data_IF_263509709929
#
_entry.id   IF_263509709929
#
_cell.length_a   1.000
_cell.length_b   1.000
_cell.length_c   1.000
_cell.angle_alpha   90.00
_cell.angle_beta   90.00
_cell.angle_gamma   90.00
#
_symmetry.space_group_name_H-M   'P 1'
#
loop_
_entity.id
_entity.type
_entity.pdbx_description
1 polymer ?
#
# COMPACT_ATOMS: atom_id res chain seq x y z
N UNK A 1 -20.38 -17.40 63.50
CA UNK A 1 -20.62 -18.54 61.96
C UNK A 1 -20.92 -17.63 61.01
N UNK A 2 -21.78 -16.51 61.24
CA UNK A 2 -22.61 -15.75 60.32
C UNK A 2 -21.62 -14.75 59.60
N UNK A 3 -20.10 -13.84 60.13
CA UNK A 3 -19.10 -13.56 59.33
C UNK A 3 -18.61 -14.06 58.19
N UNK A 4 -18.33 -15.58 58.54
CA UNK A 4 -17.27 -16.32 57.37
C UNK A 4 -18.11 -16.63 56.16
N UNK A 5 -19.27 -16.78 56.22
CA UNK A 5 -20.60 -17.26 55.06
C UNK A 5 -20.33 -15.52 54.26
N UNK A 6 -20.27 -14.76 54.77
CA UNK A 6 -20.49 -13.59 54.09
C UNK A 6 -19.24 -13.31 53.39
N UNK A 7 -18.14 -13.32 54.11
CA UNK A 7 -17.16 -12.61 53.25
C UNK A 7 -16.28 -14.48 52.15
N UNK A 8 -16.73 -15.39 52.19
CA UNK A 8 -16.70 -16.01 51.19
C UNK A 8 -17.33 -16.14 49.88
N UNK A 9 -18.58 -15.49 50.04
CA UNK A 9 -19.67 -15.32 49.20
C UNK A 9 -19.13 -13.90 48.15
N UNK A 10 -18.29 -12.92 49.22
CA UNK A 10 -18.15 -11.99 48.31
C UNK A 10 -16.20 -12.07 47.54
N UNK A 11 -15.57 -12.75 48.20
CA UNK A 11 -14.79 -13.56 47.40
C UNK A 11 -14.83 -14.20 46.35
N UNK A 12 -16.00 -15.45 45.85
CA UNK A 12 -16.46 -15.77 44.91
C UNK A 12 -17.11 -14.77 44.30
N UNK A 13 -17.38 -13.83 44.80
CA UNK A 13 -18.45 -12.78 43.54
C UNK A 13 -17.35 -11.70 42.74
N UNK A 14 -16.29 -11.70 43.65
CA UNK A 14 -15.27 -11.03 43.44
C UNK A 14 -14.37 -11.46 42.06
N UNK A 15 -14.02 -12.62 41.98
CA UNK A 15 -13.40 -13.85 41.30
C UNK A 15 -14.24 -13.83 39.93
N UNK A 16 -15.49 -13.91 40.31
CA UNK A 16 -16.46 -14.12 39.04
C UNK A 16 -16.60 -12.63 38.42
N UNK A 17 -16.23 -11.71 38.55
CA UNK A 17 -16.18 -10.09 38.26
C UNK A 17 -14.79 -10.01 37.47
N UNK A 18 -13.87 -10.17 38.60
CA UNK A 18 -12.22 -10.47 38.02
C UNK A 18 -12.50 -11.45 36.65
N UNK A 19 -13.25 -12.23 36.76
CA UNK A 19 -12.87 -13.44 34.71
C UNK A 19 -13.69 -12.77 34.23
N UNK A 20 -14.66 -12.24 34.62
CA UNK A 20 -15.90 -11.61 32.93
C UNK A 20 -14.90 -10.20 32.58
N UNK A 21 -14.26 -9.73 33.73
CA UNK A 21 -13.71 -8.75 33.06
C UNK A 21 -12.45 -9.11 32.19
N UNK A 22 -11.84 -10.07 32.65
CA UNK A 22 -10.61 -10.81 31.45
C UNK A 22 -11.21 -11.34 30.52
N UNK A 23 -12.03 -12.04 30.31
CA UNK A 23 -12.93 -12.52 29.20
C UNK A 23 -13.68 -11.13 28.25
N UNK A 24 -13.98 -9.97 29.20
CA UNK A 24 -14.09 -9.50 27.85
C UNK A 24 -12.87 -8.42 27.57
N UNK A 25 -11.87 -8.35 28.36
CA UNK A 25 -10.20 -8.10 27.65
C UNK A 25 -9.77 -8.97 26.33
N UNK A 26 -10.48 -9.93 26.41
CA UNK A 26 -9.22 -11.46 25.53
C UNK A 26 -9.94 -10.84 24.27
N UNK A 27 -10.50 -10.19 23.71
CA UNK A 27 -11.75 -10.48 22.50
C UNK A 27 -11.90 -9.21 21.41
N UNK A 28 -10.85 -8.71 21.46
CA UNK A 28 -10.67 -7.15 20.45
C UNK A 28 -9.40 -7.34 20.02
N UNK A 29 -8.83 -8.28 19.16
CA UNK A 29 -8.39 -7.99 17.88
C UNK A 29 -8.86 -7.30 16.99
N UNK A 30 -8.63 -6.19 16.76
CA UNK A 30 -8.51 -5.27 15.96
C UNK A 30 -7.50 -5.00 15.14
N UNK A 31 -7.25 -5.70 14.88
CA UNK A 31 -6.47 -5.58 12.96
C UNK A 31 -7.11 -4.50 12.25
N UNK A 32 -6.33 -3.40 12.23
CA UNK A 32 -7.16 -2.55 11.45
C UNK A 32 -6.68 -2.94 10.20
N UNK A 33 -7.42 -3.11 9.27
CA UNK A 33 -7.23 -3.48 7.79
C UNK A 33 -7.54 -2.65 7.00
N UNK A 34 -6.20 -2.29 6.38
CA UNK A 34 -5.92 -1.05 5.16
C UNK A 34 -5.81 -1.19 3.99
N UNK A 35 -6.84 -0.50 3.00
CA UNK A 35 -7.06 -0.56 2.23
C UNK A 35 -6.23 -0.32 0.87
N UNK A 36 -5.90 -0.72 0.33
CA UNK A 36 -4.83 -1.05 -1.06
C UNK A 36 -5.22 -1.13 -2.11
N UNK A 37 -4.70 -0.29 -3.27
CA UNK A 37 -5.24 -0.56 -4.36
C UNK A 37 -3.90 -0.83 -5.39
N UNK A 38 -3.78 -2.15 -6.45
CA UNK A 38 -2.97 -1.39 -7.33
C UNK A 38 -3.48 -1.44 -8.84
N UNK A 39 -3.29 -0.44 -9.43
CA UNK A 39 -3.55 0.16 -10.70
C UNK A 39 -2.83 -0.18 -12.16
N UNK A 40 -3.66 -0.66 -13.04
CA UNK A 40 -2.64 -1.15 -14.39
C UNK A 40 -3.02 -0.09 -15.19
N UNK A 41 -2.25 0.47 -15.62
CA UNK A 41 -2.36 2.07 -17.16
C UNK A 41 -1.80 1.09 -18.13
N UNK A 42 -2.02 -0.25 -18.66
CA UNK A 42 -1.87 -1.13 -20.01
C UNK A 42 -0.42 -1.33 -20.03
N UNK A 43 1.09 -0.60 -19.64
CA UNK A 43 2.13 -1.56 -19.45
C UNK A 43 2.91 -0.94 -18.55
N UNK A 44 2.04 -0.42 -17.49
CA UNK A 44 2.64 0.18 -16.13
C UNK A 44 1.30 -0.03 -14.85
N UNK A 45 2.11 -0.49 -14.08
CA UNK A 45 1.11 -0.81 -12.74
C UNK A 45 1.34 0.30 -11.48
N UNK A 46 1.15 0.98 -10.93
CA UNK A 46 0.87 1.78 -9.48
C UNK A 46 0.09 1.47 -8.73
N UNK A 47 0.74 1.72 -7.12
CA UNK A 47 -0.04 1.51 -6.03
C UNK A 47 -1.05 2.73 -5.66
N UNK A 48 -1.80 2.46 -5.10
CA UNK A 48 -2.91 3.78 -4.25
C UNK A 48 -2.88 3.37 -2.98
N UNK A 49 -2.64 4.12 -1.91
CA UNK A 49 -2.52 3.68 -0.67
C UNK A 49 -3.37 5.19 0.18
N UNK A 50 -4.14 5.00 0.96
CA UNK A 50 -4.41 5.62 2.12
C UNK A 50 -3.45 7.57 2.25
N UNK A 51 -3.86 8.57 1.42
CA UNK A 51 -2.83 9.29 1.98
C UNK A 51 -2.51 9.55 3.45
N UNK A 52 -3.30 9.64 4.14
CA UNK A 52 -3.05 9.71 5.93
C UNK A 52 -1.35 9.03 6.18
N UNK A 53 -1.65 7.82 5.82
CA UNK A 53 -0.35 7.15 6.41
C UNK A 53 0.77 7.45 5.34
N UNK A 54 1.27 7.58 4.24
CA UNK A 54 2.00 7.98 3.65
C UNK A 54 2.58 9.14 3.97
N UNK A 55 1.88 10.24 4.31
CA UNK A 55 1.93 11.64 5.18
C UNK A 55 2.30 11.76 6.10
N UNK A 56 2.29 10.59 7.09
CA UNK A 56 3.24 10.38 8.26
C UNK A 56 4.75 10.10 8.47
N UNK A 57 5.33 9.68 7.06
CA UNK A 57 6.38 9.13 6.64
C UNK A 57 7.08 9.88 5.57
N UNK A 58 6.30 10.85 4.80
CA UNK A 58 6.84 11.97 3.78
C UNK A 58 6.01 13.02 4.14
N UNK A 59 5.66 14.00 4.93
CA UNK A 59 5.12 14.62 5.49
C UNK A 59 4.82 15.86 4.21
N UNK A 60 6.32 15.98 3.32
CA UNK A 60 6.16 17.15 1.98
C UNK A 60 5.07 16.60 0.90
N UNK A 61 4.59 15.56 0.89
CA UNK A 61 3.77 15.23 0.32
C UNK A 61 1.87 15.46 0.61
N UNK A 62 1.52 16.27 2.12
CA UNK A 62 0.97 16.54 2.56
C UNK A 62 0.74 18.03 2.16
N UNK A 63 1.77 18.48 2.53
CA UNK A 63 1.96 20.59 1.61
C UNK A 63 2.17 20.30 0.30
N UNK A 64 2.37 19.53 -0.46
CA UNK A 64 2.05 19.22 -1.83
C UNK A 64 0.28 18.64 -2.47
N UNK A 65 -0.32 17.84 -2.00
CA UNK A 65 -1.70 17.18 -1.75
C UNK A 65 -2.75 17.13 -1.20
N UNK A 66 -2.67 18.23 -0.20
CA UNK A 66 -3.45 18.94 0.91
C UNK A 66 -4.04 17.69 1.61
N UNK A 67 -5.64 17.25 0.90
CA UNK A 67 -6.56 16.79 2.02
C UNK A 67 -6.79 15.37 0.71
N UNK A 68 -6.30 15.05 0.02
CA UNK A 68 -6.33 13.98 -1.05
C UNK A 68 -6.83 12.84 -0.18
N UNK A 69 -7.55 12.37 -0.32
CA UNK A 69 -8.00 10.74 0.80
C UNK A 69 -7.13 9.62 0.37
N UNK A 70 -6.30 9.37 -1.00
CA UNK A 70 -5.14 8.64 -1.46
C UNK A 70 -4.22 9.09 -2.63
N UNK A 71 -3.10 8.66 -2.20
CA UNK A 71 -2.39 9.49 -3.04
C UNK A 71 -1.26 7.55 -4.16
N UNK A 72 -1.92 7.76 -5.71
CA UNK A 72 -1.35 6.78 -6.01
C UNK A 72 0.35 6.81 -6.15
N UNK A 73 1.10 5.80 -6.45
CA UNK A 73 2.38 6.01 -6.49
C UNK A 73 2.72 4.75 -7.67
N UNK A 74 3.47 5.39 -8.91
CA UNK A 74 4.26 4.65 -9.53
C UNK A 74 5.49 5.10 -9.48
N UNK A 75 6.94 4.21 -9.98
CA UNK A 75 7.72 3.97 -10.25
C UNK A 75 8.71 3.81 -11.65
N UNK A 76 9.51 4.61 -12.45
CA UNK A 76 9.55 4.17 -13.32
C UNK A 76 11.02 4.89 -13.74
N UNK A 77 11.14 4.69 -15.26
CA UNK A 77 12.42 5.70 -15.92
C UNK A 77 12.14 7.44 -15.97
N UNK A 78 12.69 8.04 -16.03
CA UNK A 78 12.48 9.52 -15.91
C UNK A 78 12.87 10.38 -17.30
N UNK A 79 13.49 9.70 -18.24
CA UNK A 79 13.11 10.07 -19.54
C UNK A 79 11.95 9.33 -20.21
N UNK A 80 11.54 8.17 -20.17
CA UNK A 80 10.08 7.56 -20.29
C UNK A 80 9.07 8.21 -19.96
N UNK A 81 8.87 8.94 -18.51
CA UNK A 81 7.85 8.93 -18.01
C UNK A 81 7.59 10.79 -18.20
N UNK A 82 8.80 11.39 -18.40
CA UNK A 82 8.87 12.79 -19.12
C UNK A 82 8.89 12.96 -21.11
N UNK A 83 8.94 12.14 -21.74
CA UNK A 83 8.67 12.55 -22.66
C UNK A 83 7.59 12.67 -23.51
N UNK A 84 7.46 13.44 -24.21
CA UNK A 84 6.47 14.71 -24.94
C UNK A 84 5.90 13.56 -26.30
N UNK A 85 6.56 12.63 -26.69
CA UNK A 85 6.56 11.27 -27.52
C UNK A 85 7.17 9.98 -27.34
N UNK A 86 6.40 9.04 -26.52
CA UNK A 86 7.13 7.33 -26.94
C UNK A 86 7.11 7.27 -27.81
N UNK A 87 8.72 7.62 -28.47
CA UNK A 87 9.56 6.74 -29.66
C UNK A 87 9.96 5.18 -29.18
N UNK A 88 10.06 5.02 -30.03
CA UNK A 88 10.85 3.58 -30.11
C UNK A 88 12.16 3.56 -29.76
N UNK A 89 12.98 4.86 -30.04
CA UNK A 89 14.09 5.24 -29.35
C UNK A 89 14.22 5.26 -27.56
N UNK A 90 13.26 6.19 -27.26
CA UNK A 90 13.25 6.62 -25.58
C UNK A 90 13.09 4.41 -25.42
N UNK A 91 12.09 4.19 -25.89
CA UNK A 91 12.05 2.96 -25.09
C UNK A 91 13.11 2.22 -24.40
N UNK A 92 14.04 1.67 -26.16
CA UNK A 92 15.07 1.14 -25.96
C UNK A 92 16.11 1.12 -25.23
N UNK A 93 16.07 3.17 -25.55
CA UNK A 93 17.43 3.20 -24.14
C UNK A 93 16.86 3.23 -23.06
N UNK A 94 15.63 3.27 -22.40
CA UNK A 94 15.07 2.99 -20.87
C UNK A 94 15.49 1.42 -21.12
N UNK A 95 15.42 0.76 -21.34
CA UNK A 95 15.35 -1.21 -21.91
C UNK A 95 16.66 -1.48 -21.45
N UNK A 96 17.57 -0.83 -22.05
CA UNK A 96 19.42 -1.49 -22.39
C UNK A 96 20.11 -0.78 -22.00
N UNK A 97 19.82 0.47 -21.33
CA UNK A 97 20.70 1.38 -20.23
C UNK A 97 20.79 1.81 -18.99
N UNK A 98 20.80 1.33 -18.21
CA UNK A 98 20.94 2.05 -16.90
C UNK A 98 20.60 3.64 -16.90
N UNK A 99 19.21 4.12 -16.28
CA UNK A 99 18.88 5.31 -16.19
C UNK A 99 18.05 5.55 -15.05
N UNK A 100 18.40 6.92 -14.62
CA UNK A 100 17.67 7.98 -13.11
C UNK A 100 15.62 7.42 -13.22
N UNK A 101 15.67 7.04 -12.25
CA UNK A 101 14.08 7.16 -12.14
C UNK A 101 13.60 8.12 -11.19
N UNK A 102 12.36 7.83 -11.40
CA UNK A 102 11.12 8.59 -10.49
C UNK A 102 10.46 8.34 -9.94
N UNK A 103 9.57 8.90 -8.88
CA UNK A 103 8.41 8.40 -8.35
C UNK A 103 7.77 8.93 -9.07
N UNK A 104 6.70 8.86 -9.62
CA UNK A 104 5.45 9.74 -9.75
C UNK A 104 3.95 9.37 -8.85
N UNK A 105 3.61 10.44 -7.94
CA UNK A 105 2.78 10.81 -7.26
C UNK A 105 1.58 11.27 -7.94
N UNK A 106 0.46 10.99 -7.50
CA UNK A 106 -0.94 11.61 -7.91
C UNK A 106 -1.87 11.21 -6.82
N UNK A 107 -2.97 12.87 -6.75
CA UNK A 107 -3.82 12.78 -5.62
C UNK A 107 -4.62 12.01 -6.27
N UNK A 108 -5.32 10.87 -6.01
CA UNK A 108 -6.56 10.70 -5.92
C UNK A 108 -7.64 11.02 -4.86
N UNK A 109 -8.74 11.64 -5.71
CA UNK A 109 -9.67 12.40 -4.92
C UNK A 109 -10.79 11.39 -4.44
N UNK A 110 -10.92 10.21 -4.81
CA UNK A 110 -11.66 9.30 -4.53
C UNK A 110 -11.44 7.74 -4.79
N UNK A 111 -12.47 6.72 -4.20
CA UNK A 111 -11.85 5.23 -4.79
C UNK A 111 -11.27 5.21 -5.75
N UNK A 112 -9.96 4.04 -5.92
CA UNK A 112 -9.44 3.71 -7.23
C UNK A 112 -10.20 3.54 -8.08
N UNK A 113 -11.16 2.57 -8.30
CA UNK A 113 -12.35 1.84 -9.14
C UNK A 113 -12.60 2.84 -9.61
N UNK A 114 -13.32 4.09 -9.25
CA UNK A 114 -14.02 5.33 -9.64
C UNK A 114 -13.61 6.09 -10.40
N UNK A 115 -11.64 6.80 -9.62
CA UNK A 115 -10.97 7.37 -10.44
C UNK A 115 -10.39 6.88 -11.58
N UNK A 116 -10.28 5.78 -11.51
CA UNK A 116 -9.18 5.24 -12.77
C UNK A 116 -10.52 4.13 -13.57
N UNK A 117 -11.49 4.69 -14.37
CA UNK A 117 -12.31 4.08 -15.07
C UNK A 117 -12.34 3.34 -16.20
N UNK A 118 -11.03 3.39 -16.69
CA UNK A 118 -10.39 2.99 -18.04
C UNK A 118 -9.17 2.12 -17.90
N UNK A 119 -9.16 1.89 -16.38
CA UNK A 119 -7.53 1.23 -16.15
C UNK A 119 -8.50 0.06 -15.16
N UNK A 120 -7.77 -1.46 -15.36
CA UNK A 120 -7.84 -2.14 -14.66
C UNK A 120 -7.30 -2.12 -12.70
N UNK A 121 -8.12 -2.50 -12.02
CA UNK A 121 -8.20 -1.72 -10.72
C UNK A 121 -8.29 -2.93 -10.01
N UNK A 122 -7.38 -3.55 -8.77
CA UNK A 122 -7.57 -4.64 -7.90
C UNK A 122 -7.11 -4.30 -6.57
N UNK A 123 -7.94 -4.45 -6.01
CA UNK A 123 -8.21 -4.08 -4.07
C UNK A 123 -7.42 -5.12 -3.39
N UNK A 124 -7.47 -4.84 -2.63
CA UNK A 124 -7.00 -5.84 -1.42
C UNK A 124 -6.51 -5.54 0.06
N UNK A 125 -6.77 -6.17 1.19
CA UNK A 125 -6.43 -5.62 2.61
C UNK A 125 -5.55 -5.86 3.21
N UNK A 126 -4.86 -4.95 3.85
CA UNK A 126 -3.15 -5.42 4.37
C UNK A 126 -3.28 -5.28 5.94
N UNK A 127 -3.01 -5.73 6.84
CA UNK A 127 -3.02 -5.81 8.18
C UNK A 127 -2.51 -4.86 8.21
N UNK A 128 -1.96 -3.76 9.74
CA UNK A 128 -1.41 -3.26 10.23
C UNK A 128 0.41 -3.66 9.97
N UNK A 129 1.00 -4.52 10.02
CA UNK A 129 2.36 -4.86 9.81
C UNK A 129 2.90 -4.98 8.46
N UNK A 130 1.97 -5.20 7.91
CA UNK A 130 2.16 -5.92 6.48
C UNK A 130 1.76 -4.14 5.73
N UNK A 131 1.04 -3.49 6.01
CA UNK A 131 0.82 -2.27 5.76
C UNK A 131 1.88 -1.29 5.69
N UNK A 132 2.31 -1.26 7.14
CA UNK A 132 3.45 -0.38 7.31
C UNK A 132 4.65 -0.38 6.98
N UNK A 133 4.68 -1.96 6.79
CA UNK A 133 6.06 -2.50 5.40
C UNK A 133 5.79 -1.91 4.07
N UNK A 134 4.87 -2.02 3.15
CA UNK A 134 3.97 -1.02 1.76
C UNK A 134 4.24 0.06 2.35
N UNK A 135 4.14 0.94 3.09
CA UNK A 135 4.34 2.55 3.45
C UNK A 135 5.79 2.70 3.50
N UNK A 136 6.78 1.70 3.92
CA UNK A 136 8.20 2.30 4.16
C UNK A 136 8.82 1.91 3.07
N UNK A 137 8.33 0.47 2.39
CA UNK A 137 9.00 0.64 0.91
C UNK A 137 8.76 2.08 0.14
N UNK A 138 7.45 2.20 -0.20
CA UNK A 138 7.05 3.10 -1.26
C UNK A 138 7.57 4.74 -0.65
N UNK A 139 8.02 4.82 0.83
CA UNK A 139 8.84 5.70 1.67
C UNK A 139 10.13 5.53 1.01
N UNK A 140 10.66 4.19 0.97
CA UNK A 140 12.51 4.25 0.64
C UNK A 140 12.94 4.29 -0.59
N UNK A 141 11.72 4.16 -1.72
CA UNK A 141 11.98 4.39 -3.55
C UNK A 141 12.36 5.73 -3.46
N UNK A 142 12.09 6.86 -2.48
CA UNK A 142 12.30 8.23 -2.88
C UNK A 142 13.87 8.37 -2.79
N UNK A 143 14.36 9.26 -3.44
CA UNK A 143 15.49 10.11 -3.41
C UNK A 143 15.11 10.82 -1.90
N UNK A 144 16.54 11.28 -1.06
CA UNK A 144 16.28 12.13 -0.15
C UNK A 144 17.71 12.97 -0.07
N UNK A 145 17.73 14.34 -0.24
CA UNK A 145 19.22 14.88 -0.08
C UNK A 145 19.17 14.69 1.74
N UNK A 146 21.01 15.92 1.69
CA UNK A 146 21.49 15.63 2.89
C UNK A 146 20.32 16.45 4.35
N UNK A 147 19.47 17.21 3.51
CA UNK A 147 18.70 18.27 4.63
C UNK A 147 17.45 16.66 5.24
N UNK A 148 17.39 15.93 4.16
CA UNK A 148 16.31 14.32 4.37
C UNK A 148 15.00 15.05 3.52
N UNK A 149 15.29 16.26 3.36
CA UNK A 149 13.85 16.04 2.36
C UNK A 149 13.70 15.43 0.79
N UNK A 150 12.49 14.66 0.04
CA UNK A 150 12.22 14.13 -0.95
C UNK A 150 12.76 15.48 -2.20
N UNK A 151 13.56 15.02 -2.77
CA UNK A 151 13.91 15.98 -4.61
C UNK A 151 12.94 16.09 -5.39
N UNK A 152 12.18 17.10 -5.19
CA UNK A 152 10.99 17.23 -6.11
C UNK A 152 11.13 17.59 -7.64
N UNK A 153 10.85 17.42 -8.70
CA UNK A 153 11.16 17.32 -9.93
C UNK A 153 9.59 17.79 -10.51
N UNK A 154 9.61 18.18 -12.04
CA UNK A 154 8.74 18.81 -13.15
C UNK A 154 7.26 17.77 -12.73
N UNK A 155 6.26 18.49 -12.97
CA UNK A 155 4.43 18.22 -12.96
C UNK A 155 4.72 16.62 -13.37
N UNK A 156 4.04 16.15 -13.12
CA UNK A 156 3.22 14.84 -13.92
C UNK A 156 2.29 14.30 -14.65
N UNK A 157 2.18 13.63 -15.31
CA UNK A 157 1.59 13.32 -16.31
C UNK A 157 0.01 13.26 -16.83
N UNK A 158 -1.15 13.19 -15.71
CA UNK A 158 -1.98 12.95 -15.60
C UNK A 158 -2.24 13.69 -14.23
N UNK A 159 -3.91 14.18 -14.06
CA UNK A 159 -4.05 14.62 -12.63
C UNK A 159 -3.49 15.21 -12.20
N UNK A 160 -4.14 15.69 -10.85
CA UNK A 160 -3.36 16.32 -9.79
C UNK A 160 -1.77 15.51 -9.24
N UNK A 161 -0.90 15.42 -10.08
CA UNK A 161 0.62 15.02 -10.20
C UNK A 161 1.33 15.26 -9.98
N UNK A 162 2.78 14.87 -9.54
CA UNK A 162 4.20 15.58 -9.39
C UNK A 162 5.28 14.25 -9.11
N UNK A 163 6.16 14.51 -10.01
CA UNK A 163 7.54 13.64 -9.91
C UNK A 163 8.67 14.25 -9.31
N UNK A 164 9.04 13.09 -8.32
CA UNK A 164 10.05 13.08 -7.39
C UNK A 164 11.37 11.92 -7.94
N UNK A 165 12.92 12.56 -7.40
CA UNK A 165 13.59 11.68 -7.41
C UNK A 165 13.62 10.49 -7.20
N UNK A 166 13.66 9.54 -8.08
CA UNK A 166 13.92 8.32 -7.10
C UNK A 166 14.93 7.64 -6.49
N UNK A 167 15.35 6.53 -5.57
CA UNK A 167 16.00 5.69 -5.61
C UNK A 167 16.13 4.58 -6.96
N UNK A 168 17.91 3.99 -7.40
CA UNK A 168 17.75 2.80 -7.85
C UNK A 168 17.40 3.35 -9.28
N UNK A 169 17.87 2.53 -10.31
CA UNK A 169 18.49 2.64 -11.74
C UNK A 169 17.28 2.04 -12.28
N UNK A 170 16.53 2.35 -12.90
CA UNK A 170 15.52 1.87 -14.26
C UNK A 170 16.48 1.27 -15.31
N UNK A 171 16.09 -0.05 -15.58
CA UNK A 171 16.85 -1.13 -16.61
C UNK A 171 15.41 -2.29 -16.37
N UNK A 172 16.12 -3.28 -17.91
CA UNK A 172 15.26 -4.21 -18.25
C UNK A 172 14.65 -5.36 -16.48
N UNK A 173 15.79 -5.57 -16.37
CA UNK A 173 15.95 -6.13 -15.01
C UNK A 173 15.29 -5.62 -13.61
N UNK A 174 15.02 -4.23 -13.47
CA UNK A 174 14.36 -3.62 -12.81
C UNK A 174 13.58 -1.96 -13.27
N UNK A 175 12.54 -2.94 -13.51
CA UNK A 175 11.21 -1.97 -14.46
C UNK A 175 10.44 -2.05 -13.36
N UNK A 176 9.13 -0.83 -13.34
CA UNK A 176 8.23 -0.51 -12.78
C UNK A 176 7.40 -1.76 -11.93
N UNK A 177 7.42 -2.32 -12.93
CA UNK A 177 6.06 -3.43 -12.65
C UNK A 177 6.98 -4.84 -11.79
N UNK A 178 8.16 -4.45 -11.72
CA UNK A 178 9.26 -5.20 -10.76
C UNK A 178 9.30 -4.46 -9.22
N UNK A 179 9.10 -2.91 -9.40
CA UNK A 179 9.20 -2.39 -8.40
C UNK A 179 7.37 -2.36 -7.96
N UNK A 180 6.41 -2.74 -8.29
CA UNK A 180 4.85 -3.40 -7.54
C UNK A 180 5.41 -4.67 -7.06
N UNK A 181 5.98 -5.47 -7.70
CA UNK A 181 6.35 -6.88 -7.18
C UNK A 181 6.81 -6.72 -5.86
N UNK A 182 7.59 -5.89 -5.68
CA UNK A 182 8.82 -5.99 -4.64
C UNK A 182 8.05 -5.59 -3.56
N UNK A 183 7.06 -4.51 -3.94
CA UNK A 183 5.99 -3.96 -2.71
C UNK A 183 5.13 -4.66 -2.56
N UNK A 184 4.37 -5.45 -3.34
CA UNK A 184 3.85 -6.66 -2.86
C UNK A 184 4.51 -7.60 -1.71
N UNK A 185 5.75 -8.01 -2.23
CA UNK A 185 6.80 -8.98 -1.46
C UNK A 185 6.47 -8.76 0.01
N UNK A 186 6.90 -7.13 0.23
CA UNK A 186 7.26 -6.56 1.32
C UNK A 186 5.81 -6.66 2.28
N UNK A 187 4.97 -6.44 1.38
CA UNK A 187 3.52 -6.43 2.31
C UNK A 187 3.20 -7.99 2.65
N UNK A 188 4.55 -8.91 3.01
CA UNK A 188 4.13 -10.43 2.89
C UNK A 188 3.20 -11.24 1.53
N UNK A 189 3.19 -11.04 0.42
CA UNK A 189 2.47 -11.62 -0.40
C UNK A 189 4.12 -12.39 -1.10
N UNK A 190 3.42 -13.75 -1.59
CA UNK A 190 4.09 -14.97 -1.66
C UNK A 190 4.77 -14.96 -3.34
N UNK A 191 5.62 -13.63 -3.82
CA UNK A 191 5.00 -13.38 -5.11
C UNK A 191 6.35 -12.94 -5.66
N UNK A 192 6.62 -13.84 -6.84
CA UNK A 192 7.99 -14.13 -7.40
C UNK A 192 8.25 -12.27 -8.26
N UNK A 193 9.46 -11.91 -7.85
CA UNK A 193 9.82 -10.43 -8.43
C UNK A 193 10.89 -11.08 -9.66
N UNK A 194 11.40 -12.55 -9.33
CA UNK A 194 11.85 -12.45 -11.32
C UNK A 194 11.36 -12.45 -12.42
N UNK A 195 9.95 -12.84 -11.86
CA UNK A 195 8.99 -12.86 -13.72
C UNK A 195 8.10 -11.85 -13.82
N UNK A 196 7.90 -11.03 -12.76
CA UNK A 196 6.83 -9.93 -12.82
C UNK A 196 7.34 -9.13 -13.40
N UNK A 197 7.42 -9.00 -14.96
CA UNK A 197 7.44 -8.05 -15.95
C UNK A 197 6.94 -7.39 -16.37
N UNK A 198 5.20 -7.87 -16.84
CA UNK A 198 4.41 -7.00 -16.85
C UNK A 198 3.37 -6.50 -16.49
N UNK A 199 2.44 -5.68 -17.17
CA UNK A 199 1.48 -4.99 -15.77
C UNK A 199 0.31 -6.27 -15.71
N UNK A 200 0.00 -7.37 -16.75
CA UNK A 200 -0.60 -7.95 -16.98
C UNK A 200 -0.46 -9.19 -15.77
N UNK A 201 1.01 -9.48 -15.74
CA UNK A 201 1.10 -10.49 -14.74
C UNK A 201 1.20 -10.63 -13.25
N UNK A 202 0.95 -8.89 -13.17
CA UNK A 202 1.01 -8.79 -11.51
C UNK A 202 -0.65 -8.58 -11.37
N UNK A 203 -1.54 -8.59 -12.36
CA UNK A 203 -3.09 -8.26 -11.97
C UNK A 203 -3.14 -9.39 -12.01
N UNK A 204 -3.35 -10.84 -12.94
CA UNK A 204 -3.02 -11.87 -12.95
C UNK A 204 -2.68 -12.71 -11.38
N UNK A 205 -1.76 -11.90 -11.19
CA UNK A 205 -0.95 -12.54 -9.59
C UNK A 205 -2.16 -12.15 -8.58
N UNK A 206 -2.57 -11.01 -8.37
CA UNK A 206 -3.55 -10.37 -7.99
C UNK A 206 -5.21 -11.07 -7.70
N UNK A 207 -5.58 -11.25 -8.85
CA UNK A 207 -6.89 -11.51 -9.18
C UNK A 207 -7.14 -13.13 -8.72
N UNK A 208 -5.95 -13.80 -8.56
CA UNK A 208 -5.97 -15.73 -8.62
C UNK A 208 -6.25 -15.77 -7.03
N UNK A 209 -7.17 -16.65 -6.65
CA UNK A 209 -7.66 -16.91 -5.49
C UNK A 209 -6.87 -17.77 -4.78
N UNK A 210 -5.72 -17.74 -5.32
CA UNK A 210 -4.52 -18.78 -4.20
C UNK A 210 -4.20 -17.93 -2.89
N UNK A 211 -4.60 -16.38 -2.69
CA UNK A 211 -4.17 -15.39 -1.90
C UNK A 211 -5.36 -15.45 -0.97
N UNK A 212 -6.11 -16.25 -1.31
CA UNK A 212 -7.12 -16.41 -0.54
C UNK A 212 -7.21 -16.61 1.76
N UNK A 213 -6.39 -16.76 1.40
CA UNK A 213 -5.63 -17.35 2.54
C UNK A 213 -5.37 -16.12 3.60
N UNK A 214 -4.47 -15.29 3.21
CA UNK A 214 -3.65 -14.33 4.08
C UNK A 214 -4.41 -12.68 3.20
N UNK A 215 -5.17 -12.48 2.45
CA UNK A 215 -5.50 -11.93 1.67
C UNK A 215 -7.03 -11.88 1.22
N UNK A 216 -7.95 -11.65 1.76
CA UNK A 216 -9.37 -11.88 1.51
C UNK A 216 -9.66 -10.34 0.99
N UNK A 217 -9.19 -10.70 -1.19
CA UNK A 217 -9.79 -9.73 -1.96
C UNK A 217 -11.78 -9.53 -2.03
N UNK A 218 -12.19 -9.98 -1.11
CA UNK A 218 -13.68 -10.32 -1.37
C UNK A 218 -14.48 -9.70 -0.33
N UNK A 219 -13.52 -9.75 1.09
CA UNK A 219 -13.97 -8.68 2.07
C UNK A 219 -14.13 -7.41 1.87
N UNK A 220 -15.01 -6.63 2.67
CA UNK A 220 -15.00 -4.97 2.57
C UNK A 220 -13.50 -4.45 4.22
N UNK A 221 -12.66 -3.94 3.72
CA UNK A 221 -11.88 -3.64 4.65
C UNK A 221 -12.06 -2.38 5.91
N UNK A 222 -13.46 -2.79 6.16
CA UNK A 222 -14.67 -2.27 7.06
C UNK A 222 -13.87 -3.23 8.21
N UNK A 223 -14.16 -2.30 9.34
CA UNK A 223 -13.64 -2.68 10.32
C UNK A 223 -14.86 -3.70 11.12
N UNK A 224 -14.78 -5.09 10.67
CA UNK A 224 -15.69 -5.75 10.97
C UNK A 224 -15.81 -6.25 13.09
N UNK A 225 -16.62 -5.67 13.52
CA UNK A 225 -16.84 -6.44 14.48
C UNK A 225 -17.82 -7.87 14.80
N UNK A 226 -16.72 -8.78 14.17
CA UNK A 226 -17.24 -10.02 14.51
C UNK A 226 -17.81 -10.85 16.03
N UNK A 227 -18.98 -10.55 15.20
CA UNK A 227 -20.06 -11.16 16.02
C UNK A 227 -19.80 -12.83 15.92
N UNK A 228 -18.93 -13.46 17.20
CA UNK A 228 -19.27 -14.82 17.22
C UNK A 228 -20.24 -15.34 17.79
N UNK A 229 -21.37 -15.71 17.09
CA UNK A 229 -22.21 -16.22 17.40
C UNK A 229 -21.56 -18.15 17.55
N UNK A 230 -22.30 -18.22 18.88
CA UNK A 230 -21.76 -19.24 19.30
C UNK A 230 -22.76 -20.76 18.86
#
# INVERSE_FOLDING_TARGET
MKNHSLLITLLIAANMVIGLIKCFAAGIDRSARNEVYVVNHGWHTGFVVPASDIYQVIPELKNRFGDAPYIEFGWGDNEFYQAEEITSGVTLKAIFLPSDSVVHAVAVTRKAEKYFKHSEVEKFCLEDPEFKSLIKFISRSFYREESGNILKLDHGIYGDSQFYKAKGDFHIFNTCNKWTAKGLESAGMNISTTFKLTAGSIMNYLSREEYSGKIDLNRSCEKGILFKTQ
#
